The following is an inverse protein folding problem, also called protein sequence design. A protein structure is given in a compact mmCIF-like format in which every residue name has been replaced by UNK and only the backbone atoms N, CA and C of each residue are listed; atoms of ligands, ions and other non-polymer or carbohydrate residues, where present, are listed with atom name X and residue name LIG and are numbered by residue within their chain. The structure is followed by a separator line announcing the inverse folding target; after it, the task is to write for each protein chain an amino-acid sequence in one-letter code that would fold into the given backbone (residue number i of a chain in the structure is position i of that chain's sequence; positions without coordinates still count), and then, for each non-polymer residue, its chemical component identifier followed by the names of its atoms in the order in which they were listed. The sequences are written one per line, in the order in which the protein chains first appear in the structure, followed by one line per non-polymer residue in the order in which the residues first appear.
data_IF_642594464064
#
_entry.id   IF_642594464064
#
_cell.length_a   1.000
_cell.length_b   1.000
_cell.length_c   1.000
_cell.angle_alpha   90.00
_cell.angle_beta   90.00
_cell.angle_gamma   90.00
#
_symmetry.space_group_name_H-M   'P 1'
#
loop_
_entity.id
_entity.type
_entity.pdbx_description
1 polymer ?
#
# COMPACT_ATOMS: atom_id res chain seq x y z
N UNK A 1 -14.94 -9.43 35.57
CA UNK A 1 -14.68 -9.77 34.26
C UNK A 1 -14.94 -8.18 32.94
N UNK A 2 -14.19 -8.47 32.33
CA UNK A 2 -14.10 -7.13 31.58
C UNK A 2 -15.55 -7.64 30.52
N UNK A 3 -15.66 -6.39 29.84
CA UNK A 3 -16.85 -6.76 28.87
C UNK A 3 -16.34 -6.48 27.52
N UNK A 4 -16.67 -7.26 26.69
CA UNK A 4 -16.40 -7.50 24.81
C UNK A 4 -17.36 -6.89 24.50
N UNK A 5 -16.96 -6.35 23.35
CA UNK A 5 -17.86 -5.40 22.17
C UNK A 5 -17.03 -5.58 21.10
N UNK A 6 -18.56 -6.51 20.19
CA UNK A 6 -18.14 -7.41 19.21
C UNK A 6 -19.09 -6.20 18.07
N UNK A 7 -18.34 -6.37 17.17
CA UNK A 7 -19.14 -5.80 15.71
C UNK A 7 -19.11 -6.42 14.71
N UNK A 8 -20.04 -6.32 13.91
CA UNK A 8 -20.35 -7.08 12.23
C UNK A 8 -20.40 -5.86 10.98
N UNK A 9 -20.29 -6.46 9.91
CA UNK A 9 -20.01 -5.92 8.79
C UNK A 9 -21.03 -7.01 8.32
N UNK A 10 -21.95 -6.36 7.07
CA UNK A 10 -22.70 -7.36 6.24
C UNK A 10 -22.90 -7.00 4.84
N UNK A 11 -23.01 -7.89 3.73
CA UNK A 11 -22.99 -7.09 2.67
C UNK A 11 -24.93 -8.16 2.10
N UNK A 12 -25.15 -7.41 1.38
CA UNK A 12 -26.79 -7.47 0.85
C UNK A 12 -26.63 -7.42 -0.65
N UNK A 13 -27.52 -8.02 -0.68
CA UNK A 13 -27.65 -8.34 -2.65
C UNK A 13 -29.44 -8.67 -2.83
N UNK A 14 -30.25 -8.50 -3.70
CA UNK A 14 -31.58 -8.10 -4.01
C UNK A 14 -31.87 -9.32 -4.78
N UNK A 15 -32.92 -10.12 -5.02
CA UNK A 15 -33.31 -11.24 -6.14
C UNK A 15 -34.37 -10.23 -6.47
N UNK A 16 -34.30 -9.99 -8.06
CA UNK A 16 -33.74 -10.70 -8.90
C UNK A 16 -32.65 -9.78 -9.07
N UNK A 17 -33.00 -8.55 -8.76
CA UNK A 17 -32.34 -7.21 -9.30
C UNK A 17 -30.74 -7.31 -9.42
N UNK A 18 -29.79 -8.03 -8.31
CA UNK A 18 -28.60 -8.35 -8.49
C UNK A 18 -27.94 -9.86 -8.40
N UNK A 19 -29.14 -10.53 -9.50
CA UNK A 19 -28.91 -11.71 -9.69
C UNK A 19 -30.30 -12.80 -9.89
N UNK A 20 -30.03 -13.59 -10.88
CA UNK A 20 -30.94 -14.53 -11.03
C UNK A 20 -30.65 -15.72 -10.59
N UNK A 21 -29.41 -15.79 -9.85
CA UNK A 21 -29.14 -17.37 -9.21
C UNK A 21 -28.76 -17.41 -8.21
N UNK A 22 -28.82 -18.49 -7.61
CA UNK A 22 -28.12 -18.38 -5.65
C UNK A 22 -26.64 -17.90 -5.63
N UNK A 23 -25.52 -18.35 -6.70
CA UNK A 23 -24.41 -18.74 -6.30
C UNK A 23 -23.89 -17.21 -6.91
N UNK A 24 -24.72 -16.20 -7.98
CA UNK A 24 -24.66 -14.66 -8.41
C UNK A 24 -25.54 -14.33 -7.25
N UNK A 25 -25.96 -14.27 -6.49
CA UNK A 25 -26.37 -13.55 -5.27
C UNK A 25 -25.57 -13.62 -4.13
N UNK A 26 -25.35 -14.71 -3.85
CA UNK A 26 -24.01 -14.89 -2.97
C UNK A 26 -22.68 -14.09 -3.37
N UNK A 27 -22.06 -14.55 -4.35
CA UNK A 27 -20.94 -13.67 -4.63
C UNK A 27 -21.25 -12.91 -4.58
N UNK A 28 -22.20 -11.79 -5.25
CA UNK A 28 -22.24 -10.02 -5.23
C UNK A 28 -22.82 -9.62 -3.52
N UNK A 29 -23.29 -10.60 -2.99
CA UNK A 29 -23.69 -10.29 -0.91
C UNK A 29 -22.22 -10.33 -0.38
N UNK A 30 -21.34 -11.22 -1.43
CA UNK A 30 -19.84 -11.47 -0.95
C UNK A 30 -19.10 -10.18 -0.98
N UNK A 31 -19.03 -9.41 -2.16
CA UNK A 31 -18.60 -8.20 -2.87
C UNK A 31 -18.99 -6.96 -2.04
N UNK A 32 -20.04 -6.91 -1.50
CA UNK A 32 -20.82 -5.96 -0.80
C UNK A 32 -20.23 -5.65 0.53
N UNK A 33 -20.21 -6.74 1.35
CA UNK A 33 -19.46 -7.44 2.34
C UNK A 33 -18.16 -7.02 2.36
N UNK A 34 -17.39 -7.77 1.74
CA UNK A 34 -16.08 -6.83 1.06
C UNK A 34 -15.59 -5.08 1.33
N UNK A 35 -16.68 -4.80 0.77
CA UNK A 35 -16.70 -3.50 0.56
C UNK A 35 -17.08 -2.50 1.94
N UNK A 36 -18.10 -3.42 2.61
CA UNK A 36 -18.43 -3.03 3.73
C UNK A 36 -17.49 -3.10 5.02
N UNK A 37 -16.50 -3.66 5.00
CA UNK A 37 -14.65 -4.16 5.41
C UNK A 37 -13.97 -3.52 5.34
N UNK A 38 -13.84 -2.42 4.20
CA UNK A 38 -12.97 -1.52 3.94
C UNK A 38 -13.24 -0.28 4.45
N UNK A 39 -14.72 0.29 4.12
CA UNK A 39 -15.54 1.69 4.68
C UNK A 39 -15.27 2.21 5.92
N UNK A 40 -14.65 1.17 6.93
CA UNK A 40 -14.43 1.26 8.11
C UNK A 40 -14.95 0.30 9.08
N UNK A 41 -15.10 -1.12 8.26
CA UNK A 41 -16.08 -2.13 8.76
C UNK A 41 -17.79 -1.56 9.84
N UNK A 42 -17.66 -2.05 10.92
CA UNK A 42 -19.58 -2.12 11.64
C UNK A 42 -20.49 -1.52 10.86
N UNK A 43 -20.79 -1.86 9.64
CA UNK A 43 -21.70 -1.06 8.84
C UNK A 43 -22.00 -2.25 7.54
N UNK A 44 -23.11 -1.83 7.31
CA UNK A 44 -23.38 -2.64 5.41
C UNK A 44 -23.58 -1.84 4.10
N UNK A 45 -23.34 -2.71 3.39
CA UNK A 45 -23.56 -2.04 2.06
C UNK A 45 -24.90 -3.28 1.23
N UNK A 46 -25.34 -2.97 0.76
CA UNK A 46 -26.02 -3.01 -0.25
C UNK A 46 -24.90 -3.31 -2.12
N UNK A 47 -25.63 -4.29 -2.65
CA UNK A 47 -24.31 -4.61 -3.97
C UNK A 47 -24.58 -3.26 -4.85
N UNK A 48 -23.69 -2.71 -5.55
CA UNK A 48 -23.84 -1.39 -6.70
C UNK A 48 -22.59 -2.71 -7.54
N UNK A 49 -22.78 -2.49 -8.80
CA UNK A 49 -21.94 -2.81 -9.98
C UNK A 49 -20.70 -2.26 -9.80
N UNK A 50 -20.74 -0.50 -9.43
CA UNK A 50 -19.75 -0.24 -9.39
C UNK A 50 -18.45 -1.22 -8.43
N UNK A 51 -18.95 -1.85 -7.39
CA UNK A 51 -18.05 -2.81 -6.57
C UNK A 51 -17.55 -3.61 -6.51
N UNK A 52 -18.27 -4.55 -7.64
CA UNK A 52 -17.74 -5.59 -9.04
C UNK A 52 -16.17 -5.09 -9.34
N UNK A 53 -16.58 -3.42 -10.24
CA UNK A 53 -15.41 -3.17 -10.78
C UNK A 53 -14.02 -2.64 -10.00
N UNK A 54 -14.33 -2.57 -8.83
CA UNK A 54 -13.66 -1.87 -8.31
C UNK A 54 -12.91 -3.12 -7.69
N UNK A 55 -13.67 -4.25 -7.20
CA UNK A 55 -13.14 -5.50 -6.67
C UNK A 55 -12.18 -6.32 -7.77
N UNK A 56 -12.68 -6.45 -8.94
CA UNK A 56 -11.94 -6.83 -10.10
C UNK A 56 -10.42 -5.92 -9.88
N UNK A 57 -10.77 -5.11 -9.67
CA UNK A 57 -9.57 -3.97 -9.98
C UNK A 57 -8.59 -3.87 -9.21
N UNK A 58 -9.04 -4.29 -8.13
CA UNK A 58 -7.96 -4.69 -6.60
C UNK A 58 -7.30 -5.91 -6.68
N UNK A 59 -8.13 -6.69 -7.14
CA UNK A 59 -7.80 -7.99 -7.60
C UNK A 59 -6.56 -8.59 -8.38
N UNK A 60 -6.31 -7.33 -9.50
CA UNK A 60 -5.72 -7.53 -10.49
C UNK A 60 -4.49 -6.41 -9.86
N UNK A 61 -4.52 -5.23 -9.16
CA UNK A 61 -3.61 -4.86 -8.91
C UNK A 61 -2.76 -5.78 -7.56
N UNK A 62 -3.71 -6.64 -6.87
CA UNK A 62 -2.80 -7.31 -5.96
C UNK A 62 -1.99 -8.46 -6.58
N UNK A 63 -2.61 -9.30 -7.78
CA UNK A 63 -1.95 -10.03 -8.83
C UNK A 63 -0.62 -9.32 -9.01
N UNK A 64 -1.05 -8.15 -9.92
CA UNK A 64 0.38 -7.46 -10.43
C UNK A 64 1.42 -7.15 -9.49
N UNK A 65 1.24 -6.93 -8.25
CA UNK A 65 2.08 -6.20 -7.50
C UNK A 65 3.36 -7.50 -7.19
N UNK A 66 2.79 -9.00 -7.40
CA UNK A 66 3.72 -10.01 -7.26
C UNK A 66 4.79 -9.91 -8.58
N UNK A 67 6.16 -9.99 -8.11
CA UNK A 67 7.16 -9.53 -9.02
C UNK A 67 7.57 -8.57 -9.53
N UNK A 68 6.77 -7.17 -9.25
CA UNK A 68 6.87 -5.94 -9.37
C UNK A 68 8.52 -5.21 -9.33
N UNK A 69 9.09 -5.85 -8.45
CA UNK A 69 10.31 -5.02 -8.02
C UNK A 69 11.35 -5.76 -8.61
N UNK A 70 11.23 -7.01 -9.04
CA UNK A 70 12.08 -7.60 -9.87
C UNK A 70 11.54 -6.87 -11.21
N UNK A 71 10.36 -6.90 -12.18
CA UNK A 71 10.33 -6.21 -12.93
C UNK A 71 11.00 -4.67 -13.02
N UNK A 72 11.02 -4.36 -11.90
CA UNK A 72 11.66 -3.19 -11.96
C UNK A 72 10.64 -2.13 -12.42
N UNK A 73 9.27 -1.97 -11.91
CA UNK A 73 8.40 -1.10 -12.58
C UNK A 73 8.00 0.04 -11.22
N UNK A 74 8.95 -0.27 -10.26
CA UNK A 74 8.81 0.88 -9.23
C UNK A 74 9.96 1.68 -9.39
N UNK A 75 9.63 3.46 -9.10
CA UNK A 75 10.28 4.33 -9.18
C UNK A 75 10.59 4.94 -7.87
N UNK A 76 11.23 5.94 -7.30
CA UNK A 76 11.16 6.74 -6.56
C UNK A 76 11.53 8.21 -6.66
N UNK A 77 10.27 8.75 -6.75
CA UNK A 77 10.69 10.27 -7.01
C UNK A 77 11.07 11.05 -5.74
N UNK A 78 11.66 12.40 -5.96
CA UNK A 78 12.36 12.88 -4.56
C UNK A 78 11.87 14.51 -4.37
N UNK A 79 10.87 14.66 -3.49
CA UNK A 79 10.59 15.97 -3.48
C UNK A 79 11.44 16.32 -1.79
N UNK A 80 12.26 17.92 -2.51
CA UNK A 80 12.83 18.82 -1.50
C UNK A 80 11.86 18.96 -0.12
N UNK A 81 12.23 19.36 0.70
CA UNK A 81 11.65 19.29 2.00
C UNK A 81 12.57 21.22 2.78
N UNK A 82 12.14 22.10 2.44
CA UNK A 82 12.93 23.66 2.99
C UNK A 82 12.71 24.00 3.65
N UNK A 83 13.76 24.22 4.69
CA UNK A 83 13.90 25.10 5.97
C UNK A 83 13.09 26.30 6.29
N UNK A 84 12.09 26.53 6.51
CA UNK A 84 11.32 27.73 6.83
C UNK A 84 12.15 28.88 7.41
N UNK A 85 13.23 28.72 8.14
CA UNK A 85 14.14 29.56 9.11
C UNK A 85 15.19 30.36 8.02
N UNK A 86 15.56 29.47 6.83
CA UNK A 86 16.50 30.21 6.04
C UNK A 86 16.23 29.42 4.59
N UNK A 87 15.56 29.36 3.90
CA UNK A 87 15.06 28.98 2.87
C UNK A 87 15.65 27.66 1.93
N UNK A 88 16.93 27.02 2.87
CA UNK A 88 17.33 26.28 1.95
C UNK A 88 17.01 24.48 2.02
N UNK A 89 17.36 24.11 1.70
CA UNK A 89 16.69 22.38 1.57
C UNK A 89 17.40 21.76 2.43
N UNK A 90 16.57 21.21 3.24
CA UNK A 90 17.12 20.40 4.83
C UNK A 90 16.97 19.03 4.71
N UNK A 91 16.20 18.65 3.58
CA UNK A 91 15.91 17.45 3.49
C UNK A 91 15.39 16.89 2.08
N UNK A 92 15.33 15.23 1.68
CA UNK A 92 14.65 15.14 0.89
C UNK A 92 13.44 13.85 1.39
N UNK A 93 11.98 13.90 0.79
CA UNK A 93 11.41 12.68 0.95
C UNK A 93 11.39 12.04 -0.25
N UNK A 94 11.62 10.80 -0.27
CA UNK A 94 11.14 9.96 -1.26
C UNK A 94 10.34 8.92 -1.22
N UNK A 95 9.40 8.93 -2.75
CA UNK A 95 7.80 8.69 -2.79
C UNK A 95 7.98 7.83 -4.06
N UNK A 96 7.39 6.60 -3.54
CA UNK A 96 7.28 5.42 -4.43
C UNK A 96 6.20 5.63 -6.07
N UNK A 97 6.62 5.35 -7.00
CA UNK A 97 5.83 5.66 -8.05
C UNK A 97 5.58 4.00 -8.48
N UNK A 98 4.17 3.59 -8.80
CA UNK A 98 4.37 2.64 -9.65
C UNK A 98 4.39 2.58 -11.23
N UNK A 99 4.86 2.30 -11.88
CA UNK A 99 4.58 2.28 -13.84
C UNK A 99 4.59 1.12 -14.12
N UNK A 100 3.22 0.88 -14.37
CA UNK A 100 2.59 -0.34 -15.10
C UNK A 100 2.46 -0.48 -16.14
N UNK A 101 2.89 -1.54 -16.68
CA UNK A 101 3.17 -1.67 -18.26
C UNK A 101 1.88 -1.25 -19.46
N UNK A 102 0.91 -2.02 -18.78
CA UNK A 102 -0.93 -1.27 -19.48
C UNK A 102 -1.48 -0.46 -18.77
N UNK A 103 -1.13 -0.01 -17.28
CA UNK A 103 -1.90 1.18 -16.75
C UNK A 103 -1.22 2.56 -16.73
N UNK A 104 -0.22 2.15 -16.97
CA UNK A 104 0.90 3.68 -16.96
C UNK A 104 0.59 3.65 -15.05
N UNK A 105 1.38 5.02 -14.94
CA UNK A 105 1.22 5.40 -13.36
C UNK A 105 0.34 4.89 -12.34
N UNK A 106 -0.07 4.15 -11.63
CA UNK A 106 -0.93 3.27 -10.63
C UNK A 106 -0.46 4.46 -9.04
N UNK A 107 -1.88 5.08 -8.33
CA UNK A 107 -1.00 6.35 -7.64
C UNK A 107 -0.83 5.23 -6.53
N UNK A 108 0.13 6.02 -5.20
CA UNK A 108 0.35 5.14 -3.97
C UNK A 108 -0.88 4.71 -3.49
N UNK A 109 -1.76 5.30 -3.13
CA UNK A 109 -2.78 5.89 -1.99
C UNK A 109 -3.83 4.38 -2.85
N UNK A 110 -3.63 3.71 -4.19
CA UNK A 110 -4.44 2.55 -4.37
C UNK A 110 -3.66 1.20 -4.39
N UNK A 111 -2.46 1.08 -4.65
CA UNK A 111 -1.18 -0.12 -4.19
C UNK A 111 -0.79 -0.06 -3.06
N UNK A 112 -0.65 0.73 -1.94
CA UNK A 112 -0.38 0.86 -1.00
C UNK A 112 -0.96 0.04 0.35
N UNK A 113 -2.12 0.04 0.32
CA UNK A 113 -3.10 -0.20 1.16
C UNK A 113 -2.98 -2.07 0.62
N UNK A 114 -3.24 -2.34 -0.67
CA UNK A 114 -3.56 -3.50 -0.98
C UNK A 114 -2.32 -4.17 -0.84
N UNK A 115 -1.29 -3.65 -1.37
CA UNK A 115 0.53 -4.44 -0.36
C UNK A 115 0.44 -4.69 0.79
N UNK A 116 0.09 -4.12 1.60
CA UNK A 116 -0.35 -4.04 3.37
C UNK A 116 -1.16 -4.87 3.35
N UNK A 117 -2.52 -5.33 2.81
CA UNK A 117 -3.27 -6.28 3.26
C UNK A 117 -2.49 -7.31 2.82
N UNK A 118 -1.60 -7.96 1.82
CA UNK A 118 -1.16 -8.97 1.02
C UNK A 118 0.01 -9.30 1.53
N UNK A 119 1.13 -7.99 2.70
CA UNK A 119 1.79 -8.25 3.30
C UNK A 119 3.34 -8.35 2.13
N UNK A 120 3.25 -8.29 1.08
CA UNK A 120 3.53 -7.37 -0.25
C UNK A 120 4.91 -6.00 0.54
N UNK A 121 3.83 -5.11 1.14
CA UNK A 121 4.64 -4.10 1.43
C UNK A 121 5.71 -3.89 2.60
N UNK A 122 6.55 -5.44 2.74
CA UNK A 122 7.65 -5.42 3.38
C UNK A 122 8.64 -5.76 2.38
N UNK A 123 8.72 -6.29 1.28
CA UNK A 123 9.76 -6.44 -0.04
C UNK A 123 9.72 -4.97 -0.76
N UNK A 124 8.63 -4.48 -0.90
CA UNK A 124 8.76 -2.85 -1.21
C UNK A 124 9.34 -2.08 -0.62
N UNK A 125 8.70 -1.99 0.99
CA UNK A 125 9.58 -1.50 1.69
C UNK A 125 10.99 -1.43 1.95
N UNK A 126 11.65 -2.93 1.72
CA UNK A 126 13.01 -2.85 1.40
C UNK A 126 13.63 -2.57 0.15
N UNK A 127 13.17 -2.77 -0.73
CA UNK A 127 13.43 -2.06 -1.85
C UNK A 127 13.44 -0.72 -2.19
N UNK A 128 12.33 -0.23 -1.34
CA UNK A 128 12.48 1.95 -1.19
C UNK A 128 13.23 1.76 -0.42
N UNK A 129 13.83 1.36 0.47
CA UNK A 129 15.22 1.64 1.81
C UNK A 129 16.52 1.61 0.57
N UNK A 130 17.08 0.73 0.08
CA UNK A 130 17.80 0.27 -0.67
C UNK A 130 17.79 1.34 -1.81
N UNK A 131 16.98 1.83 -2.15
CA UNK A 131 16.66 2.77 -3.08
C UNK A 131 17.07 4.18 -3.21
N UNK A 132 16.41 4.35 -1.61
CA UNK A 132 16.27 5.62 -1.34
C UNK A 132 18.01 5.81 -0.77
N UNK A 133 18.34 5.04 -0.32
CA UNK A 133 20.09 4.87 0.38
C UNK A 133 21.40 5.11 -0.88
N UNK A 134 20.69 4.76 -2.42
CA UNK A 134 21.93 4.89 -3.59
C UNK A 134 21.28 5.88 -3.66
N UNK A 135 19.95 6.91 -3.75
CA UNK A 135 19.26 8.24 -3.88
C UNK A 135 20.48 8.98 -2.92
N UNK A 136 20.43 8.76 -2.14
CA UNK A 136 21.20 9.82 -0.92
C UNK A 136 22.65 10.37 -1.47
N UNK A 137 23.51 8.73 -2.08
CA UNK A 137 24.69 8.79 -2.27
C UNK A 137 24.91 10.14 -3.02
N UNK A 138 24.01 10.09 -4.18
CA UNK A 138 23.63 11.50 -5.10
C UNK A 138 23.23 12.49 -4.55
N UNK A 139 23.29 13.02 -3.62
CA UNK A 139 22.94 14.20 -3.13
C UNK A 139 24.14 14.84 -2.22
N UNK A 140 24.14 16.41 -2.04
CA UNK A 140 25.57 16.72 -1.27
C UNK A 140 25.56 16.46 -0.33
N UNK A 141 27.03 16.33 0.82
CA UNK A 141 27.14 15.50 1.54
C UNK A 141 26.58 16.28 2.95
N UNK A 142 26.01 15.80 3.67
CA UNK A 142 24.90 15.77 4.91
C UNK A 142 23.39 16.24 4.44
N UNK A 143 23.02 15.60 3.34
CA UNK A 143 21.81 15.63 2.69
C UNK A 143 21.14 14.74 3.45
N UNK A 144 19.40 14.57 3.65
CA UNK A 144 18.97 13.29 4.10
C UNK A 144 17.72 13.01 3.71
N UNK A 145 17.58 11.83 3.39
CA UNK A 145 16.33 11.66 2.85
C UNK A 145 15.18 10.72 3.69
N UNK A 146 14.18 11.00 3.93
CA UNK A 146 12.92 10.71 4.41
C UNK A 146 12.40 9.41 3.65
N UNK A 147 12.06 7.67 3.94
CA UNK A 147 11.26 7.25 4.14
C UNK A 147 10.15 6.94 4.67
N UNK A 148 8.84 6.71 3.62
CA UNK A 148 7.36 6.31 5.01
C UNK A 148 7.57 4.92 4.75
N UNK A 149 7.20 4.69 5.92
CA UNK A 149 7.25 3.53 6.54
C UNK A 149 5.49 2.71 7.03
N UNK A 150 5.33 2.06 6.82
CA UNK A 150 3.82 0.88 6.81
C UNK A 150 3.59 0.86 8.12
N UNK A 151 2.72 0.49 8.79
CA UNK A 151 2.47 0.03 10.00
C UNK A 151 2.62 -1.91 10.00
N UNK A 152 2.72 -2.03 8.82
CA UNK A 152 2.49 -3.39 8.85
C UNK A 152 3.97 -3.92 9.19
N UNK A 153 5.11 -2.74 8.13
CA UNK A 153 6.90 -2.75 8.68
C UNK A 153 6.54 -2.83 9.98
N UNK A 154 6.51 -1.91 10.66
CA UNK A 154 6.52 -1.96 12.05
C UNK A 154 6.97 -2.75 12.65
N UNK A 155 5.64 -3.65 12.73
CA UNK A 155 5.09 -4.77 13.36
C UNK A 155 5.67 -6.26 13.55
N UNK A 156 6.62 -5.80 12.29
CA UNK A 156 7.63 -7.20 12.12
C UNK A 156 8.68 -7.28 13.44
N UNK A 157 9.14 -7.96 13.78
CA UNK A 157 9.70 -8.19 14.92
C UNK A 157 11.11 -7.99 14.42
N UNK A 158 11.61 -8.24 13.67
CA UNK A 158 12.56 -7.94 12.73
C UNK A 158 12.43 -6.96 11.96
N UNK A 159 12.37 -6.10 11.81
CA UNK A 159 12.02 -4.58 11.24
C UNK A 159 13.53 -3.99 11.55
N UNK A 160 13.47 -3.74 12.52
CA UNK A 160 15.01 -3.11 12.72
C UNK A 160 16.48 -3.67 12.92
N UNK A 161 16.33 -4.68 12.56
CA UNK A 161 17.27 -5.64 11.83
C UNK A 161 17.65 -5.76 10.59
N UNK A 162 16.65 -5.76 9.52
CA UNK A 162 16.66 -5.71 8.70
C UNK A 162 16.82 -4.31 7.63
N UNK A 163 16.65 -2.84 8.49
CA UNK A 163 16.59 -1.89 8.13
C UNK A 163 18.35 -1.82 8.83
N UNK A 164 18.74 -2.13 9.59
CA UNK A 164 20.50 -2.11 9.97
C UNK A 164 21.33 -2.67 8.70
N UNK A 165 20.36 -3.78 8.50
CA UNK A 165 21.18 -4.85 7.20
C UNK A 165 21.76 -3.94 5.74
N UNK A 166 20.41 -3.26 5.43
CA UNK A 166 20.55 -2.64 4.18
C UNK A 166 21.29 -1.49 4.56
N UNK A 167 21.38 -0.76 5.24
CA UNK A 167 22.23 0.50 5.84
C UNK A 167 23.77 0.19 5.73
N UNK A 168 24.11 -0.74 6.28
CA UNK A 168 25.46 -2.20 6.17
C UNK A 168 25.66 -2.42 4.65
N UNK A 169 24.95 -3.15 3.82
CA UNK A 169 25.02 -3.10 3.06
C UNK A 169 25.43 -2.00 1.90
N UNK A 170 24.64 -1.31 1.79
CA UNK A 170 24.29 0.30 1.24
C UNK A 170 25.52 1.18 1.66
N UNK A 171 26.42 0.33 2.71
CA UNK A 171 27.12 1.99 3.40
C UNK A 171 27.06 3.64 3.88
N UNK A 172 25.29 3.19 4.44
CA UNK A 172 25.02 4.90 4.54
C UNK A 172 24.73 4.81 6.18
N UNK A 173 25.14 6.17 6.30
CA UNK A 173 24.88 6.17 7.96
C UNK A 173 23.57 6.24 8.43
N UNK A 174 22.57 5.50 9.39
CA UNK A 174 21.73 5.70 9.90
C UNK A 174 21.32 7.00 10.29
#
# INVERSE_FOLDING_TARGET
GKAVRSGASAGVAFYPRDGETPDRLVSRADTALYQAKHEGRNTYRTFEQQMEVLFERRRTIDADLDGATERGEFELHVQPRVSVADGRISSYEALIRWHHPERGLVPPSEFIPIAEQSGKIIEIGEWVTRTACQLLKQKPDGAKVSINVSPVQLRQKDFVERMTGIFEETGVSP
#
